data_IF_919233305543
#
_entry.id   IF_919233305543
#
_cell.length_a   1.000
_cell.length_b   1.000
_cell.length_c   1.000
_cell.angle_alpha   90.00
_cell.angle_beta   90.00
_cell.angle_gamma   90.00
#
_symmetry.space_group_name_H-M   'P 1'
#
loop_
_entity.id
_entity.type
_entity.pdbx_description
1 polymer ?
#
# COMPACT_ATOMS: atom_id res chain seq x y z
N UNK A 1 11.74 37.12 57.98
CA UNK A 1 13.04 37.29 58.24
C UNK A 1 13.96 36.62 57.66
N UNK A 2 14.68 36.60 56.62
CA UNK A 2 15.37 35.65 55.54
C UNK A 2 16.43 34.46 56.38
N UNK A 3 16.32 33.23 56.14
CA UNK A 3 17.29 32.54 57.13
C UNK A 3 18.26 32.87 57.01
N UNK A 4 19.27 33.36 58.00
CA UNK A 4 21.04 33.83 57.73
C UNK A 4 21.73 32.42 56.99
N UNK A 5 21.57 31.72 57.15
CA UNK A 5 21.95 30.33 56.30
C UNK A 5 21.94 30.17 55.06
N UNK A 6 21.05 31.08 54.29
CA UNK A 6 21.04 31.44 53.08
C UNK A 6 21.04 32.53 52.10
N UNK A 7 22.32 32.45 51.24
CA UNK A 7 22.77 34.18 51.34
C UNK A 7 22.29 34.06 49.77
N UNK A 8 20.97 33.43 49.06
CA UNK A 8 20.22 33.48 47.92
C UNK A 8 21.30 33.84 46.99
N UNK A 9 22.33 33.14 47.14
CA UNK A 9 22.87 33.42 45.29
C UNK A 9 24.10 33.08 45.34
N UNK A 10 24.59 32.38 46.36
CA UNK A 10 26.07 32.17 46.28
C UNK A 10 26.20 31.20 45.22
N UNK A 11 27.58 30.50 44.94
CA UNK A 11 27.90 29.45 43.54
C UNK A 11 27.68 28.29 44.45
N UNK A 12 27.80 28.01 45.43
CA UNK A 12 27.63 26.78 46.31
C UNK A 12 26.42 26.52 46.25
N UNK A 13 25.50 27.21 46.88
CA UNK A 13 23.84 27.35 46.36
C UNK A 13 22.87 26.65 45.31
N UNK A 14 23.73 27.83 44.16
CA UNK A 14 23.69 27.72 42.91
C UNK A 14 24.20 26.22 41.60
N UNK A 15 24.89 25.98 42.70
CA UNK A 15 25.55 24.58 41.81
C UNK A 15 24.95 23.09 42.47
N UNK A 16 24.26 23.43 44.05
CA UNK A 16 23.62 22.42 44.82
C UNK A 16 22.20 22.01 44.34
N UNK A 17 21.67 23.43 43.77
CA UNK A 17 20.18 23.56 43.00
C UNK A 17 20.19 22.57 41.49
N UNK A 18 21.38 23.50 40.82
CA UNK A 18 21.94 22.47 39.55
C UNK A 18 22.18 20.89 39.61
N UNK A 19 23.27 20.84 40.96
CA UNK A 19 23.04 18.60 40.29
C UNK A 19 21.51 18.35 41.21
N UNK A 20 20.77 19.07 42.32
CA UNK A 20 19.69 18.44 42.00
C UNK A 20 18.63 18.55 41.05
N UNK A 21 18.60 19.52 40.20
CA UNK A 21 17.56 19.46 39.32
C UNK A 21 18.33 18.36 38.02
N UNK A 22 19.39 17.92 38.03
CA UNK A 22 19.76 17.12 37.14
C UNK A 22 19.94 15.44 37.44
N UNK A 23 20.04 15.79 39.03
CA UNK A 23 19.53 14.27 39.64
C UNK A 23 17.94 13.67 39.19
N UNK A 24 17.50 14.46 39.16
CA UNK A 24 15.54 14.82 39.27
C UNK A 24 15.14 14.40 37.79
N UNK A 25 16.05 15.09 36.97
CA UNK A 25 15.55 14.58 35.20
C UNK A 25 16.03 13.39 35.06
N UNK A 26 17.26 12.98 35.52
CA UNK A 26 18.24 11.54 35.59
C UNK A 26 17.08 10.45 35.87
N UNK A 27 16.33 10.70 36.98
CA UNK A 27 15.40 9.78 38.04
C UNK A 27 14.24 9.49 36.82
N UNK A 28 13.59 10.83 37.20
CA UNK A 28 12.29 11.06 36.44
C UNK A 28 12.18 11.67 34.85
N UNK A 29 13.14 11.58 34.35
CA UNK A 29 13.34 11.97 32.84
C UNK A 29 12.72 10.71 31.87
N UNK A 30 13.18 10.93 30.65
CA UNK A 30 13.00 9.77 29.47
C UNK A 30 14.94 10.15 28.69
N UNK A 31 15.36 9.57 28.34
CA UNK A 31 16.42 8.95 26.76
C UNK A 31 15.74 10.05 25.79
N UNK A 32 16.24 10.90 25.53
CA UNK A 32 15.98 11.25 23.56
C UNK A 32 17.53 11.55 23.03
N UNK A 33 16.94 11.49 21.55
CA UNK A 33 18.22 12.03 21.44
C UNK A 33 18.35 12.99 20.62
N UNK A 34 18.56 14.40 20.76
CA UNK A 34 18.84 15.76 20.37
C UNK A 34 19.57 16.07 18.78
N UNK A 35 19.17 16.40 17.76
CA UNK A 35 19.73 16.31 16.20
C UNK A 35 20.12 17.87 15.87
N UNK A 36 20.93 18.15 15.70
CA UNK A 36 21.28 20.26 15.56
C UNK A 36 21.11 19.89 14.24
N UNK A 37 20.32 21.27 13.28
CA UNK A 37 19.48 21.63 11.93
C UNK A 37 20.98 22.20 11.72
N UNK A 38 21.58 21.69 10.11
CA UNK A 38 22.60 22.19 9.34
C UNK A 38 22.04 22.65 8.28
N UNK A 39 22.09 24.04 7.95
CA UNK A 39 21.51 24.46 6.89
C UNK A 39 22.59 24.90 5.23
N UNK A 40 22.62 23.93 4.37
CA UNK A 40 23.32 23.56 3.38
C UNK A 40 23.14 24.88 2.45
N UNK A 41 21.98 25.16 2.14
CA UNK A 41 21.68 26.56 1.05
C UNK A 41 21.64 27.74 1.64
N UNK A 42 22.20 28.80 2.07
CA UNK A 42 21.61 30.55 2.32
C UNK A 42 22.00 31.54 1.26
N UNK A 43 21.43 31.38 -0.07
CA UNK A 43 21.48 32.68 -0.32
C UNK A 43 20.19 33.45 -0.56
N UNK A 44 20.19 34.21 0.08
CA UNK A 44 19.27 35.74 0.19
C UNK A 44 19.85 36.01 -1.49
N UNK A 45 18.29 36.11 -2.07
CA UNK A 45 17.43 37.50 -2.93
C UNK A 45 16.30 37.43 -3.49
N UNK A 46 16.13 35.92 -3.88
CA UNK A 46 15.03 35.26 -4.59
C UNK A 46 14.71 33.90 -4.21
N UNK A 47 13.94 33.98 -3.23
CA UNK A 47 12.71 32.69 -2.21
C UNK A 47 13.38 31.54 -2.77
N UNK A 48 14.33 30.64 -2.83
CA UNK A 48 15.13 29.67 -2.69
C UNK A 48 14.30 28.37 -1.97
N UNK A 49 14.97 27.38 -2.22
CA UNK A 49 14.19 26.30 -0.99
C UNK A 49 15.80 25.71 -0.22
N UNK A 50 14.97 26.23 1.20
CA UNK A 50 16.67 26.09 2.30
C UNK A 50 16.31 24.71 2.78
N UNK A 51 17.84 24.08 1.66
CA UNK A 51 17.68 22.73 2.15
C UNK A 51 18.15 22.23 3.60
N UNK A 52 18.09 21.36 4.43
CA UNK A 52 18.09 21.53 5.76
C UNK A 52 18.60 20.00 6.19
N UNK A 53 19.86 19.79 6.69
CA UNK A 53 20.29 18.04 6.84
C UNK A 53 20.78 18.42 8.63
N UNK A 54 19.95 16.77 8.95
CA UNK A 54 20.35 16.36 10.41
C UNK A 54 21.21 14.93 10.33
N UNK A 55 22.51 15.61 10.27
CA UNK A 55 23.42 14.47 9.69
C UNK A 55 24.20 13.93 11.65
N UNK A 56 23.46 13.86 12.77
CA UNK A 56 23.93 14.21 14.18
C UNK A 56 23.26 13.73 15.03
N UNK A 57 23.18 13.28 15.68
CA UNK A 57 22.42 12.53 17.03
C UNK A 57 23.08 12.75 18.16
N UNK A 58 22.66 13.18 19.62
CA UNK A 58 22.99 13.43 20.92
C UNK A 58 21.86 12.78 22.15
N UNK A 59 22.40 11.85 22.59
CA UNK A 59 21.47 11.29 23.75
C UNK A 59 21.95 12.22 25.15
N UNK A 60 20.38 12.58 25.20
CA UNK A 60 20.13 13.82 26.26
C UNK A 60 19.08 13.33 27.24
N UNK A 61 19.04 13.77 28.61
CA UNK A 61 17.87 13.38 29.40
C UNK A 61 16.83 14.38 29.76
N UNK A 62 15.77 14.07 29.12
CA UNK A 62 14.38 14.96 28.99
C UNK A 62 13.36 15.07 29.96
N UNK A 63 12.63 15.95 30.75
CA UNK A 63 11.41 15.79 31.65
C UNK A 63 10.37 16.28 30.72
N UNK A 64 9.47 15.64 30.94
CA UNK A 64 8.22 15.65 30.12
C UNK A 64 7.51 16.55 31.32
N UNK A 65 7.27 17.87 30.58
CA UNK A 65 6.67 18.34 31.30
C UNK A 65 5.19 19.19 31.36
N UNK A 66 4.39 18.63 29.81
CA UNK A 66 3.00 18.63 29.08
C UNK A 66 2.14 18.87 30.71
N UNK A 67 1.63 20.12 31.16
CA UNK A 67 1.10 20.80 31.64
C UNK A 67 -0.02 20.00 32.49
N UNK A 68 -0.51 19.17 33.15
CA UNK A 68 -1.79 18.82 34.37
C UNK A 68 -1.89 19.29 35.25
N UNK A 69 -2.93 20.24 35.24
CA UNK A 69 -2.83 21.25 36.64
C UNK A 69 -4.45 21.81 36.45
N UNK A 70 -5.74 20.90 36.53
CA UNK A 70 -6.98 21.19 37.46
C UNK A 70 -8.18 20.52 36.30
N UNK A 71 -8.00 19.64 36.23
CA UNK A 71 -9.50 19.11 35.89
C UNK A 71 -10.07 17.83 36.37
N UNK A 72 -10.91 17.45 36.79
CA UNK A 72 -11.26 16.39 37.66
C UNK A 72 -11.14 15.10 36.87
N UNK A 73 -10.29 14.51 36.44
CA UNK A 73 -10.11 13.02 36.08
C UNK A 73 -8.86 12.72 36.33
N UNK A 74 -8.03 11.99 37.41
CA UNK A 74 -6.89 11.02 37.63
C UNK A 74 -6.87 9.93 36.78
N UNK A 75 -7.40 9.75 35.11
CA UNK A 75 -6.74 8.55 34.74
C UNK A 75 -5.86 8.70 33.39
N UNK A 76 -5.08 9.97 33.40
CA UNK A 76 -4.50 10.39 32.45
C UNK A 76 -2.44 9.84 32.67
N UNK A 77 -2.36 8.55 33.68
CA UNK A 77 -1.11 8.08 34.20
C UNK A 77 -1.48 6.41 34.26
N UNK A 78 -1.77 5.97 33.38
CA UNK A 78 -1.08 4.58 33.56
C UNK A 78 -1.05 3.63 31.86
N UNK A 79 -0.74 3.83 30.85
CA UNK A 79 -0.78 2.81 30.08
C UNK A 79 -0.35 3.76 28.62
N UNK A 80 0.89 3.52 28.40
CA UNK A 80 1.95 3.47 27.17
C UNK A 80 1.39 3.80 25.66
N UNK A 81 0.86 4.68 25.88
CA UNK A 81 0.88 5.00 24.81
C UNK A 81 0.04 7.25 24.06
N UNK A 82 1.61 7.54 23.65
CA UNK A 82 1.43 8.88 23.53
C UNK A 82 -0.12 8.84 22.81
N UNK A 83 -1.01 9.12 23.42
CA UNK A 83 -2.16 10.07 22.48
C UNK A 83 -1.86 10.82 21.85
N UNK A 84 -2.23 11.04 20.90
CA UNK A 84 -2.67 12.33 19.96
C UNK A 84 -2.02 14.27 20.58
N UNK A 85 -0.98 14.50 21.15
CA UNK A 85 -1.10 15.62 20.90
C UNK A 85 0.09 15.59 20.37
N UNK A 86 -0.44 17.11 19.29
CA UNK A 86 0.71 17.42 18.07
C UNK A 86 1.78 18.00 18.80
N UNK A 87 1.39 18.86 20.21
CA UNK A 87 2.59 19.62 20.88
C UNK A 87 3.16 18.78 21.65
N UNK A 88 4.16 18.98 22.22
CA UNK A 88 4.43 18.43 23.86
C UNK A 88 5.70 19.48 24.51
N UNK A 89 5.98 19.58 25.44
CA UNK A 89 6.92 20.95 26.54
C UNK A 89 7.55 19.58 27.30
N UNK A 90 8.91 19.98 26.89
CA UNK A 90 10.38 19.29 27.20
C UNK A 90 10.78 20.63 28.19
N UNK A 91 11.48 19.62 29.70
CA UNK A 91 12.41 20.48 30.29
C UNK A 91 13.89 19.58 30.20
N UNK A 92 15.01 20.07 29.80
CA UNK A 92 16.28 19.55 29.93
C UNK A 92 17.14 20.52 30.61
N UNK A 93 18.11 19.98 31.24
CA UNK A 93 19.52 20.50 32.26
C UNK A 93 19.95 21.35 31.31
N UNK A 94 20.11 22.76 31.85
CA UNK A 94 21.05 23.48 31.36
C UNK A 94 22.46 23.26 31.59
N UNK A 95 22.87 22.65 32.52
CA UNK A 95 24.55 22.09 32.95
C UNK A 95 24.78 21.26 31.90
N UNK A 96 23.51 20.05 31.40
CA UNK A 96 24.20 19.18 30.63
C UNK A 96 24.33 19.13 28.97
N UNK A 97 23.36 20.36 28.94
CA UNK A 97 23.24 20.95 27.23
C UNK A 97 24.50 21.65 27.36
N UNK A 98 24.84 22.07 27.74
CA UNK A 98 26.09 23.02 27.97
C UNK A 98 27.38 22.38 28.31
N UNK A 99 27.56 21.60 28.78
CA UNK A 99 28.72 20.57 29.08
C UNK A 99 29.09 19.38 28.36
N UNK A 100 27.79 18.75 27.83
CA UNK A 100 27.92 17.93 26.59
C UNK A 100 27.84 17.96 25.27
N UNK A 101 26.43 18.96 24.88
CA UNK A 101 26.19 18.81 23.16
C UNK A 101 26.68 20.50 22.91
N UNK A 102 26.72 21.26 23.80
CA UNK A 102 27.42 22.69 23.45
C UNK A 102 28.93 22.49 22.78
N UNK A 103 29.65 21.74 23.08
CA UNK A 103 30.96 21.23 22.71
C UNK A 103 31.15 20.88 21.20
N UNK A 104 30.72 19.78 20.99
CA UNK A 104 30.46 18.57 20.15
C UNK A 104 30.07 19.79 19.01
N UNK A 105 28.91 20.65 18.74
CA UNK A 105 28.03 20.79 17.97
C UNK A 105 29.06 22.60 17.45
N UNK A 106 30.26 22.80 18.72
CA UNK A 106 30.13 24.21 18.08
C UNK A 106 31.10 24.69 16.89
N UNK A 107 32.13 23.17 16.54
CA UNK A 107 32.89 23.37 15.77
C UNK A 107 32.45 22.63 14.20
N UNK A 108 30.89 22.17 14.39
CA UNK A 108 30.46 21.90 12.86
C UNK A 108 29.95 23.35 12.03
N UNK A 109 30.61 23.29 10.84
CA UNK A 109 29.85 24.17 9.74
C UNK A 109 28.23 24.23 9.82
N UNK A 110 27.86 25.19 9.54
CA UNK A 110 26.28 25.47 9.18
C UNK A 110 25.56 25.51 10.13
N UNK A 111 25.46 25.54 11.43
CA UNK A 111 25.05 25.29 12.52
C UNK A 111 25.09 27.18 13.10
N UNK A 112 23.18 27.31 13.23
CA UNK A 112 24.17 29.01 13.32
C UNK A 112 23.95 29.22 14.85
N UNK A 113 23.36 28.79 16.22
CA UNK A 113 23.62 28.32 17.29
C UNK A 113 24.29 27.17 18.22
N UNK A 114 25.20 27.58 18.98
CA UNK A 114 25.56 26.21 19.87
C UNK A 114 25.99 25.90 21.16
N UNK A 115 25.13 27.56 21.76
CA UNK A 115 25.20 27.80 22.89
C UNK A 115 23.87 27.90 24.16
N UNK A 116 23.12 26.84 23.07
CA UNK A 116 21.94 26.66 23.39
C UNK A 116 20.80 25.95 22.60
N UNK A 117 20.05 25.20 22.88
CA UNK A 117 19.11 24.70 21.73
C UNK A 117 18.28 25.74 21.17
N UNK A 118 18.40 25.14 19.65
CA UNK A 118 17.75 26.47 18.58
C UNK A 118 16.62 25.73 18.43
N UNK A 119 15.80 26.63 17.81
CA UNK A 119 14.41 26.51 16.78
C UNK A 119 14.70 25.82 15.39
N UNK A 120 13.68 24.79 15.49
CA UNK A 120 14.13 23.78 14.32
C UNK A 120 14.97 23.03 14.09
N UNK A 121 15.86 22.58 15.71
CA UNK A 121 16.36 21.53 16.03
C UNK A 121 15.30 20.09 16.05
N UNK A 122 15.66 19.11 16.00
CA UNK A 122 15.03 17.90 16.10
C UNK A 122 15.25 16.97 17.53
N UNK A 123 14.44 16.46 17.90
CA UNK A 123 14.20 15.73 18.76
C UNK A 123 13.85 14.17 18.93
N UNK A 124 14.34 13.46 18.75
CA UNK A 124 13.89 11.87 18.86
C UNK A 124 13.89 10.94 19.75
N UNK A 125 12.52 10.43 20.15
CA UNK A 125 12.32 9.40 21.00
C UNK A 125 12.15 7.57 20.56
N UNK A 126 13.17 7.20 21.18
CA UNK A 126 13.40 5.53 21.01
C UNK A 126 12.07 5.10 21.11
N UNK A 127 11.40 5.24 22.93
CA UNK A 127 10.36 4.30 22.72
C UNK A 127 8.90 4.98 21.96
N UNK A 128 9.23 5.95 21.25
CA UNK A 128 7.87 6.05 20.65
C UNK A 128 7.97 6.05 19.05
N UNK A 129 9.62 5.85 18.52
CA UNK A 129 9.87 6.27 17.72
C UNK A 129 9.45 7.56 16.41
N UNK A 130 9.41 8.69 17.31
CA UNK A 130 9.03 9.83 16.70
C UNK A 130 9.91 10.74 16.68
N UNK A 131 9.97 11.80 16.01
CA UNK A 131 10.90 12.82 15.81
C UNK A 131 9.93 14.33 15.86
N UNK A 132 10.03 14.87 17.05
CA UNK A 132 10.03 16.50 16.90
C UNK A 132 10.78 17.56 17.25
N UNK A 133 10.18 18.60 16.21
CA UNK A 133 11.17 19.56 15.94
C UNK A 133 10.99 20.84 17.34
N UNK A 134 12.05 21.75 17.29
CA UNK A 134 11.56 22.68 18.45
C UNK A 134 10.96 23.55 17.67
N UNK A 135 9.92 24.05 18.05
CA UNK A 135 9.42 25.25 17.57
C UNK A 135 9.47 26.72 18.66
N UNK A 136 9.89 26.30 20.22
CA UNK A 136 10.19 27.89 20.78
C UNK A 136 11.67 27.07 21.54
N UNK A 137 12.37 27.86 22.68
CA UNK A 137 13.47 27.76 23.14
C UNK A 137 13.13 28.93 24.38
N UNK A 138 12.60 28.86 25.64
CA UNK A 138 12.38 29.23 26.74
C UNK A 138 14.08 29.43 27.66
N UNK A 139 14.25 30.40 27.29
CA UNK A 139 15.87 30.41 27.83
C UNK A 139 15.81 31.37 29.11
N UNK A 140 14.85 32.50 29.54
CA UNK A 140 15.01 33.01 30.30
C UNK A 140 13.48 33.04 30.78
N UNK A 141 13.58 32.60 32.49
CA UNK A 141 11.92 32.42 33.31
C UNK A 141 12.06 33.89 34.08
N UNK A 142 10.74 34.16 34.39
CA UNK A 142 10.90 35.88 35.08
C UNK A 142 11.07 35.59 36.57
N UNK A 143 11.01 34.38 37.23
CA UNK A 143 11.14 33.83 38.80
C UNK A 143 12.43 32.91 38.67
N UNK A 144 13.43 33.53 38.61
CA UNK A 144 14.74 32.73 39.02
C UNK A 144 14.56 32.07 40.14
N UNK A 145 14.37 30.94 40.50
CA UNK A 145 15.16 30.28 41.88
C UNK A 145 16.52 30.52 42.08
N UNK A 146 17.05 31.67 43.07
CA UNK A 146 18.48 31.62 43.68
C UNK A 146 18.82 32.60 42.31
N UNK A 147 18.03 33.04 41.71
CA UNK A 147 18.96 34.23 40.38
C UNK A 147 19.75 33.16 39.45
N UNK A 148 19.13 32.23 39.18
CA UNK A 148 19.51 31.53 38.05
C UNK A 148 18.39 30.88 36.73
N UNK A 149 18.76 30.58 36.00
CA UNK A 149 18.38 29.71 35.18
C UNK A 149 19.02 28.50 35.04
N UNK A 150 18.29 26.99 35.60
CA UNK A 150 19.21 25.94 35.67
C UNK A 150 18.06 24.92 34.64
N UNK A 151 17.17 25.10 34.20
CA UNK A 151 16.79 24.30 32.67
C UNK A 151 16.71 25.56 31.34
N UNK A 152 16.50 24.38 30.23
CA UNK A 152 15.78 25.02 28.94
C UNK A 152 14.26 24.59 28.93
N UNK A 153 13.24 25.40 28.43
CA UNK A 153 12.05 24.54 28.30
C UNK A 153 11.55 24.69 26.87
N UNK A 154 11.37 23.33 26.33
CA UNK A 154 11.32 22.91 24.87
C UNK A 154 9.87 23.14 24.79
N UNK A 155 9.44 23.93 24.13
CA UNK A 155 8.20 23.71 23.43
C UNK A 155 8.09 23.02 21.65
N UNK A 156 8.09 21.65 21.97
CA UNK A 156 8.09 20.96 20.44
C UNK A 156 6.85 20.78 19.84
N UNK A 157 6.72 20.41 18.20
CA UNK A 157 5.54 20.28 17.65
C UNK A 157 5.88 18.59 17.01
N UNK A 158 5.15 17.62 16.59
CA UNK A 158 5.55 16.42 16.04
C UNK A 158 6.37 17.16 14.30
N UNK A 159 7.35 16.45 13.96
CA UNK A 159 7.95 16.96 12.81
C UNK A 159 7.68 16.59 11.52
N UNK A 160 7.24 17.40 11.10
CA UNK A 160 6.55 17.00 9.43
C UNK A 160 7.66 17.24 8.38
N UNK A 161 7.95 15.97 7.42
CA UNK A 161 8.46 15.68 6.77
C UNK A 161 8.52 16.49 5.07
N UNK A 162 9.29 17.17 4.59
CA UNK A 162 9.26 17.85 3.50
C UNK A 162 10.56 17.52 2.48
N UNK A 163 12.00 18.32 2.56
CA UNK A 163 12.90 17.53 1.74
C UNK A 163 13.93 17.30 2.54
N UNK A 164 13.87 17.39 3.62
CA UNK A 164 14.97 16.96 4.76
C UNK A 164 15.58 15.82 5.20
N UNK A 165 17.08 16.22 5.07
CA UNK A 165 18.10 14.26 5.20
C UNK A 165 18.32 14.47 6.36
N UNK A 166 17.97 13.40 6.96
CA UNK A 166 18.61 12.76 7.96
C UNK A 166 19.34 11.74 8.57
N UNK A 167 20.51 11.61 8.15
CA UNK A 167 21.99 10.74 8.12
C UNK A 167 22.36 10.68 9.61
N UNK A 168 22.07 10.35 10.76
CA UNK A 168 22.39 10.53 12.68
C UNK A 168 23.41 9.56 12.05
N UNK A 169 23.47 8.36 11.69
CA UNK A 169 24.79 7.23 12.09
C UNK A 169 24.00 6.13 13.25
N UNK A 170 22.35 6.26 13.60
CA UNK A 170 21.85 5.36 14.40
C UNK A 170 20.68 4.94 13.91
N UNK A 171 20.70 3.89 13.78
CA UNK A 171 19.92 2.96 13.21
C UNK A 171 18.68 3.27 13.07
N UNK A 172 18.34 2.97 14.52
CA UNK A 172 17.34 3.23 15.19
C UNK A 172 16.04 4.60 14.52
N UNK A 173 16.92 5.83 14.39
CA UNK A 173 16.34 7.06 13.84
C UNK A 173 16.37 7.40 12.66
N UNK A 174 17.68 6.53 11.74
CA UNK A 174 17.82 6.49 10.18
C UNK A 174 16.72 6.03 9.90
N UNK A 175 16.55 4.20 10.73
CA UNK A 175 15.42 3.45 10.10
C UNK A 175 13.66 4.62 10.27
N UNK A 176 13.64 5.20 11.11
CA UNK A 176 12.28 5.91 10.83
C UNK A 176 11.96 6.75 9.43
N UNK A 177 13.17 7.37 9.09
CA UNK A 177 13.36 7.82 7.67
C UNK A 177 13.75 7.30 6.31
N UNK A 178 14.32 5.96 6.69
CA UNK A 178 14.96 5.24 5.45
C UNK A 178 15.70 3.75 5.60
N UNK A 179 15.29 2.89 5.31
CA UNK A 179 15.82 1.41 5.31
C UNK A 179 17.26 1.83 4.60
N UNK A 180 17.56 2.24 5.11
CA UNK A 180 19.85 2.12 4.70
C UNK A 180 19.83 1.02 4.37
N UNK A 181 20.14 0.46 2.78
CA UNK A 181 20.96 -0.92 2.70
C UNK A 181 22.33 -0.60 3.12
N UNK A 182 22.75 -1.64 3.70
CA UNK A 182 24.14 -1.84 3.63
C UNK A 182 24.97 -2.41 2.67
N UNK A 183 24.65 -2.62 1.78
CA UNK A 183 25.42 -2.84 0.16
C UNK A 183 25.03 -1.60 -0.78
N UNK A 184 24.58 -0.45 -0.16
CA UNK A 184 25.05 0.93 -1.58
C UNK A 184 26.48 1.21 -1.01
N UNK A 185 27.38 1.23 -2.16
CA UNK A 185 28.84 1.65 -1.58
C UNK A 185 28.81 3.32 -1.51
N UNK A 186 27.86 4.03 -2.16
CA UNK A 186 27.43 5.44 -2.53
C UNK A 186 26.51 6.13 -1.03
N UNK A 187 26.29 5.50 -0.46
CA UNK A 187 25.35 6.23 0.86
C UNK A 187 24.28 6.58 0.57
N UNK A 188 23.71 6.67 -0.85
CA UNK A 188 22.59 7.76 -1.46
C UNK A 188 21.26 7.55 -0.52
N UNK A 189 21.53 8.76 -0.06
CA UNK A 189 19.97 9.03 0.82
C UNK A 189 18.84 9.32 -0.17
N UNK A 190 18.07 8.53 0.43
CA UNK A 190 16.63 9.07 -0.15
C UNK A 190 15.27 9.27 0.64
N UNK A 191 14.98 11.04 0.37
CA UNK A 191 13.43 11.32 1.01
C UNK A 191 12.27 10.32 0.79
N UNK A 192 11.53 10.02 1.63
CA UNK A 192 10.20 9.56 1.69
C UNK A 192 9.49 10.56 1.32
N UNK A 193 8.87 10.95 -0.06
CA UNK A 193 7.76 11.40 -0.20
C UNK A 193 6.37 10.60 0.14
N UNK A 194 4.91 10.75 -0.29
CA UNK A 194 4.00 9.77 -0.58
C UNK A 194 4.43 8.42 -1.10
N UNK A 195 4.33 7.55 -0.62
CA UNK A 195 4.09 6.27 -1.38
C UNK A 195 3.16 5.81 -2.02
N UNK A 196 3.79 5.84 -3.41
CA UNK A 196 2.60 5.39 -4.68
C UNK A 196 2.62 3.77 -4.98
N UNK A 197 1.27 2.62 -4.78
CA UNK A 197 1.60 1.12 -4.91
C UNK A 197 1.19 1.03 -6.62
N UNK A 198 1.81 0.95 -7.61
CA UNK A 198 2.17 0.58 -8.76
C UNK A 198 2.00 -1.37 -8.85
N UNK A 199 0.83 -1.73 -9.83
CA UNK A 199 0.84 -3.10 -10.09
C UNK A 199 1.28 -3.36 -11.21
N UNK A 200 2.49 -3.90 -11.80
CA UNK A 200 3.11 -4.01 -13.04
C UNK A 200 2.64 -5.68 -13.27
N UNK A 201 3.23 -6.10 -15.20
CA UNK A 201 2.91 -6.90 -15.83
C UNK A 201 4.39 -7.52 -15.62
N UNK A 202 4.42 -8.31 -14.98
CA UNK A 202 5.28 -9.62 -14.91
C UNK A 202 6.00 -9.95 -16.18
N UNK A 203 7.18 -10.91 -15.91
CA UNK A 203 8.32 -11.43 -16.98
C UNK A 203 7.04 -12.55 -18.01
N UNK A 204 6.72 -12.64 -19.14
CA UNK A 204 5.97 -13.33 -19.68
C UNK A 204 6.43 -14.81 -19.72
N UNK A 205 5.98 -15.65 -19.57
CA UNK A 205 5.93 -17.08 -19.21
C UNK A 205 4.75 -17.45 -19.90
N UNK A 206 4.97 -18.17 -20.97
CA UNK A 206 3.54 -19.07 -21.83
C UNK A 206 2.82 -19.88 -20.79
N UNK A 207 1.35 -19.98 -20.93
CA UNK A 207 0.58 -20.96 -20.09
C UNK A 207 1.06 -22.37 -20.42
N UNK A 208 0.53 -23.61 -19.64
CA UNK A 208 0.48 -24.58 -20.65
C UNK A 208 -0.72 -25.58 -20.05
N UNK A 209 -0.99 -25.91 -20.52
CA UNK A 209 -2.35 -27.11 -20.66
C UNK A 209 -2.47 -28.31 -21.29
N UNK A 210 -3.02 -29.35 -21.13
CA UNK A 210 -3.45 -30.59 -21.36
C UNK A 210 -4.94 -30.88 -21.46
N UNK A 211 -5.31 -31.91 -22.16
CA UNK A 211 -6.74 -32.22 -21.77
C UNK A 211 -6.99 -33.86 -22.84
N UNK A 212 -8.00 -34.21 -22.03
CA UNK A 212 -8.21 -36.01 -22.92
C UNK A 212 -10.04 -35.92 -23.45
N UNK A 213 -9.52 -36.38 -24.63
CA UNK A 213 -11.05 -36.94 -25.18
C UNK A 213 -12.32 -37.78 -24.78
N UNK A 214 -13.17 -37.05 -24.86
CA UNK A 214 -14.38 -38.07 -24.17
C UNK A 214 -15.77 -38.52 -25.29
N UNK A 215 -16.54 -39.65 -25.10
CA UNK A 215 -17.65 -39.92 -26.00
C UNK A 215 -18.58 -39.60 -24.96
N UNK A 216 -19.52 -39.29 -25.92
CA UNK A 216 -20.95 -38.84 -25.32
C UNK A 216 -20.86 -37.81 -24.11
N UNK A 217 -20.58 -36.71 -25.27
CA UNK A 217 -19.67 -35.27 -24.20
C UNK A 217 -20.18 -34.01 -24.56
N UNK A 218 -20.75 -33.10 -23.55
CA UNK A 218 -21.44 -31.89 -24.00
C UNK A 218 -20.22 -31.10 -24.83
N UNK A 219 -20.69 -30.71 -26.09
CA UNK A 219 -19.91 -30.03 -27.13
C UNK A 219 -20.13 -28.25 -27.22
N UNK A 220 -21.22 -28.06 -26.74
CA UNK A 220 -21.30 -26.62 -26.54
C UNK A 220 -23.15 -26.16 -26.20
N UNK A 221 -23.48 -25.34 -25.90
CA UNK A 221 -24.14 -25.01 -24.78
C UNK A 221 -24.94 -23.59 -26.14
N UNK A 222 -26.45 -23.68 -26.43
CA UNK A 222 -27.21 -22.82 -26.95
C UNK A 222 -27.99 -21.95 -26.22
N UNK A 223 -27.94 -20.85 -26.44
CA UNK A 223 -28.64 -20.10 -24.92
C UNK A 223 -30.26 -20.18 -26.06
N UNK A 224 -31.62 -20.17 -25.73
CA UNK A 224 -32.24 -20.13 -26.36
C UNK A 224 -33.09 -19.14 -25.94
N UNK A 225 -33.12 -18.58 -24.47
CA UNK A 225 -33.83 -16.99 -24.10
C UNK A 225 -32.59 -17.09 -22.78
N UNK A 226 -32.04 -15.73 -23.03
CA UNK A 226 -31.24 -15.11 -21.96
C UNK A 226 -31.72 -14.78 -20.79
N UNK A 227 -33.02 -14.64 -20.61
CA UNK A 227 -33.97 -14.03 -19.43
C UNK A 227 -33.45 -12.54 -18.94
N UNK A 228 -33.38 -12.33 -17.59
CA UNK A 228 -33.30 -10.89 -17.14
C UNK A 228 -33.54 -10.62 -15.48
N UNK A 229 -32.85 -9.85 -14.92
CA UNK A 229 -33.12 -9.49 -13.94
C UNK A 229 -31.58 -10.06 -12.89
N UNK A 230 -31.05 -10.23 -13.48
CA UNK A 230 -29.53 -11.05 -12.90
C UNK A 230 -28.70 -10.34 -11.98
N UNK A 231 -28.31 -10.30 -10.49
CA UNK A 231 -27.37 -9.11 -10.24
C UNK A 231 -25.77 -10.11 -9.87
N UNK A 232 -25.86 -11.21 -10.51
CA UNK A 232 -24.82 -12.38 -10.53
C UNK A 232 -25.05 -13.24 -11.46
N UNK A 233 -24.02 -14.07 -11.89
CA UNK A 233 -23.97 -15.21 -12.80
C UNK A 233 -25.07 -16.53 -11.93
N UNK A 234 -25.98 -16.96 -12.88
CA UNK A 234 -26.45 -17.73 -12.09
C UNK A 234 -25.82 -19.05 -12.42
N UNK A 235 -26.28 -20.22 -11.10
CA UNK A 235 -25.75 -21.71 -11.37
C UNK A 235 -26.55 -22.08 -12.13
N UNK A 236 -25.80 -22.97 -13.72
CA UNK A 236 -25.87 -23.62 -14.53
C UNK A 236 -26.23 -24.71 -13.89
N UNK A 237 -27.25 -25.63 -14.09
CA UNK A 237 -27.34 -27.08 -13.55
C UNK A 237 -27.95 -27.92 -14.68
N UNK A 238 -26.77 -29.27 -14.69
CA UNK A 238 -27.11 -30.06 -16.17
C UNK A 238 -27.58 -31.35 -15.38
N UNK A 239 -28.74 -31.83 -15.85
CA UNK A 239 -29.36 -33.43 -15.44
C UNK A 239 -28.08 -34.43 -15.47
N UNK A 240 -27.57 -34.97 -14.89
CA UNK A 240 -27.12 -36.20 -14.18
C UNK A 240 -26.75 -36.87 -15.96
N UNK A 241 -25.79 -37.49 -16.54
CA UNK A 241 -25.29 -38.42 -17.25
C UNK A 241 -25.80 -40.50 -16.56
N UNK A 242 -26.19 -40.85 -17.15
CA UNK A 242 -26.31 -42.35 -17.46
C UNK A 242 -25.58 -42.98 -16.33
N UNK A 243 -25.69 -43.84 -15.97
CA UNK A 243 -24.55 -45.01 -15.00
C UNK A 243 -23.57 -45.54 -15.86
N UNK A 244 -22.16 -44.91 -14.85
CA UNK A 244 -20.67 -45.24 -15.80
C UNK A 244 -20.43 -43.93 -16.48
N UNK A 245 -21.39 -42.98 -16.48
CA UNK A 245 -20.72 -41.66 -16.92
C UNK A 245 -20.85 -40.33 -16.42
N UNK A 246 -19.99 -39.49 -16.72
CA UNK A 246 -19.74 -38.48 -15.46
C UNK A 246 -20.77 -37.34 -15.71
N UNK A 247 -21.12 -36.11 -14.78
CA UNK A 247 -22.01 -35.32 -15.69
C UNK A 247 -21.03 -34.12 -15.66
N UNK A 248 -21.36 -33.28 -16.64
CA UNK A 248 -20.76 -32.11 -17.47
C UNK A 248 -20.97 -30.86 -16.31
N UNK A 249 -19.87 -30.22 -16.49
CA UNK A 249 -20.12 -28.99 -15.84
C UNK A 249 -19.89 -27.26 -17.13
N UNK A 250 -21.25 -26.22 -16.44
CA UNK A 250 -21.45 -25.25 -17.41
C UNK A 250 -20.63 -24.09 -16.40
N UNK A 251 -20.70 -23.07 -17.08
CA UNK A 251 -20.66 -21.73 -16.62
C UNK A 251 -21.21 -20.63 -17.28
N UNK A 252 -22.11 -19.74 -16.90
CA UNK A 252 -22.88 -18.93 -17.52
C UNK A 252 -21.81 -17.56 -17.43
N UNK A 253 -22.01 -16.45 -18.87
CA UNK A 253 -21.42 -15.74 -18.90
C UNK A 253 -22.48 -15.04 -18.59
N UNK A 254 -22.38 -12.99 -18.40
CA UNK A 254 -23.41 -12.20 -18.67
C UNK A 254 -23.27 -11.19 -19.04
N UNK A 255 -24.34 -10.60 -19.49
CA UNK A 255 -24.05 -9.34 -20.54
C UNK A 255 -25.03 -7.89 -20.11
N UNK A 256 -25.10 -6.79 -19.37
CA UNK A 256 -25.56 -5.88 -19.24
C UNK A 256 -25.97 -4.78 -20.41
N UNK A 257 -26.88 -3.91 -20.04
CA UNK A 257 -27.10 -2.71 -20.93
C UNK A 257 -28.29 -3.86 -21.73
N UNK A 258 -28.62 -4.83 -22.13
CA UNK A 258 -29.86 -5.62 -22.89
C UNK A 258 -30.97 -4.99 -21.79
N UNK A 259 -31.63 -4.71 -22.46
CA UNK A 259 -33.44 -4.17 -21.72
C UNK A 259 -33.94 -5.44 -22.19
N UNK A 260 -34.28 -6.22 -20.87
CA UNK A 260 -35.42 -7.15 -21.28
C UNK A 260 -36.51 -7.58 -20.87
N UNK A 261 -37.29 -6.34 -21.37
CA UNK A 261 -38.91 -6.06 -21.19
C UNK A 261 -38.36 -5.26 -19.83
N UNK A 262 -39.20 -5.84 -18.63
CA UNK A 262 -39.03 -4.86 -17.18
C UNK A 262 -38.07 -5.40 -16.76
N UNK A 263 -37.53 -6.60 -16.71
CA UNK A 263 -36.55 -7.45 -16.37
C UNK A 263 -34.88 -6.41 -17.13
N UNK A 264 -34.13 -5.88 -16.34
CA UNK A 264 -32.90 -4.87 -15.92
C UNK A 264 -33.70 -3.75 -16.23
N UNK A 265 -34.40 -2.62 -15.65
CA UNK A 265 -35.29 -2.04 -15.68
C UNK A 265 -34.01 -0.96 -14.85
N UNK A 266 -33.08 -1.85 -13.59
CA UNK A 266 -32.16 -1.60 -13.24
C UNK A 266 -30.82 -1.42 -13.55
N UNK A 267 -29.89 -0.48 -14.52
CA UNK A 267 -28.65 -1.00 -15.09
C UNK A 267 -27.40 -1.92 -14.58
N UNK A 268 -27.55 -2.25 -13.45
CA UNK A 268 -26.77 -3.23 -12.61
C UNK A 268 -27.08 -4.83 -12.84
N UNK A 269 -28.46 -4.57 -13.12
CA UNK A 269 -29.11 -6.28 -13.58
C UNK A 269 -28.46 -6.52 -14.99
N UNK A 270 -28.11 -7.81 -15.05
CA UNK A 270 -27.67 -8.77 -16.31
C UNK A 270 -28.98 -9.63 -16.99
N UNK A 271 -28.36 -9.95 -18.05
CA UNK A 271 -28.78 -11.30 -18.64
C UNK A 271 -27.34 -12.54 -19.14
N UNK A 272 -28.34 -13.32 -19.43
CA UNK A 272 -27.02 -14.24 -19.94
C UNK A 272 -26.42 -14.10 -21.15
N UNK A 273 -25.52 -13.89 -21.73
CA UNK A 273 -25.32 -14.20 -22.92
C UNK A 273 -24.90 -15.42 -22.95
N UNK A 274 -23.89 -16.34 -22.68
CA UNK A 274 -23.43 -17.75 -23.14
C UNK A 274 -23.24 -18.07 -22.11
N UNK A 275 -23.35 -19.72 -22.19
CA UNK A 275 -22.89 -20.93 -21.66
C UNK A 275 -21.68 -21.38 -22.07
N UNK A 276 -20.60 -21.67 -21.15
CA UNK A 276 -19.22 -22.15 -21.71
C UNK A 276 -19.44 -23.14 -20.98
N UNK A 277 -18.49 -24.25 -21.41
CA UNK A 277 -18.04 -25.77 -21.16
C UNK A 277 -16.98 -25.73 -19.95
N UNK A 278 -16.87 -26.38 -18.92
CA UNK A 278 -15.58 -26.56 -17.96
C UNK A 278 -15.32 -27.58 -17.61
N UNK A 279 -16.57 -28.56 -18.18
CA UNK A 279 -16.40 -29.67 -18.04
C UNK A 279 -16.96 -30.81 -19.23
N UNK A 280 -16.73 -31.22 -20.07
CA UNK A 280 -17.58 -31.88 -21.02
C UNK A 280 -18.63 -32.87 -20.74
N UNK A 281 -17.77 -33.53 -19.41
CA UNK A 281 -18.84 -34.96 -18.86
C UNK A 281 -18.57 -35.76 -19.78
N UNK A 282 -19.19 -37.34 -19.47
CA UNK A 282 -19.15 -38.25 -20.78
C UNK A 282 -20.11 -38.90 -20.66
N UNK A 283 -20.45 -39.87 -21.27
CA UNK A 283 -21.33 -41.19 -21.30
C UNK A 283 -22.90 -40.55 -21.60
N UNK A 284 -23.23 -39.35 -21.80
CA UNK A 284 -24.57 -39.01 -22.36
C UNK A 284 -25.14 -40.22 -23.50
N UNK A 285 -26.34 -40.18 -23.93
CA UNK A 285 -26.74 -40.82 -25.11
C UNK A 285 -27.80 -40.34 -25.65
N UNK A 286 -28.51 -39.43 -24.52
CA UNK A 286 -29.51 -38.36 -24.80
C UNK A 286 -28.64 -36.73 -24.44
N UNK A 287 -29.20 -35.50 -24.88
CA UNK A 287 -28.82 -33.94 -24.88
C UNK A 287 -29.30 -33.88 -23.67
N UNK A 288 -28.61 -33.80 -22.26
CA UNK A 288 -28.73 -33.71 -21.08
C UNK A 288 -30.05 -32.11 -20.60
N UNK A 289 -30.77 -32.15 -20.20
CA UNK A 289 -31.50 -30.85 -19.80
C UNK A 289 -30.48 -29.49 -19.20
N UNK A 290 -30.78 -28.47 -19.17
CA UNK A 290 -30.09 -27.63 -18.79
C UNK A 290 -31.64 -26.70 -17.90
N UNK A 291 -31.18 -26.28 -16.23
CA UNK A 291 -31.90 -25.13 -15.58
C UNK A 291 -30.68 -24.37 -15.40
N UNK A 292 -31.12 -23.09 -15.06
CA UNK A 292 -30.47 -21.69 -14.40
C UNK A 292 -31.16 -21.51 -12.85
N UNK A 293 -30.11 -21.24 -11.87
CA UNK A 293 -30.80 -21.05 -10.40
C UNK A 293 -29.99 -19.76 -10.21
N UNK A 294 -30.68 -18.68 -9.80
CA UNK A 294 -30.47 -17.42 -9.52
C UNK A 294 -31.61 -16.45 -8.91
N UNK A 295 -31.05 -15.00 -8.62
CA UNK A 295 -32.02 -14.26 -8.47
C UNK A 295 -32.98 -13.50 -9.88
N UNK A 296 -32.73 -13.82 -11.25
CA UNK A 296 -33.67 -13.20 -12.08
C UNK A 296 -33.94 -14.61 -12.57
N UNK A 297 -34.44 -14.22 -13.67
CA UNK A 297 -36.43 -15.43 -14.21
C UNK A 297 -35.74 -15.50 -16.03
N UNK A 298 -36.21 -16.41 -16.37
CA UNK A 298 -36.23 -16.49 -17.87
C UNK A 298 -35.39 -16.96 -18.45
N UNK A 299 -33.95 -17.27 -17.59
CA UNK A 299 -33.26 -18.06 -18.80
C UNK A 299 -33.01 -19.74 -19.12
N UNK A 300 -32.92 -19.89 -20.49
CA UNK A 300 -32.93 -21.15 -20.63
C UNK A 300 -31.77 -21.31 -22.41
N UNK A 301 -31.29 -22.47 -21.74
CA UNK A 301 -30.48 -23.23 -23.03
C UNK A 301 -30.59 -24.40 -23.20
N UNK A 302 -30.17 -24.64 -24.27
CA UNK A 302 -30.05 -26.53 -24.50
C UNK A 302 -28.32 -27.21 -24.43
N UNK A 303 -28.20 -28.35 -24.67
CA UNK A 303 -26.93 -28.50 -24.92
C UNK A 303 -26.63 -29.53 -26.09
N UNK A 304 -25.62 -29.78 -27.00
CA UNK A 304 -25.50 -30.36 -27.82
C UNK A 304 -24.67 -31.46 -27.15
N UNK A 305 -24.65 -32.49 -27.78
CA UNK A 305 -23.59 -33.96 -27.57
C UNK A 305 -22.75 -34.41 -28.62
N UNK A 306 -21.73 -35.08 -28.10
CA UNK A 306 -21.19 -36.10 -29.61
C UNK A 306 -19.71 -36.50 -29.40
N UNK A 307 -19.26 -37.22 -29.90
CA UNK A 307 -18.29 -38.20 -29.40
C UNK A 307 -16.92 -37.32 -29.98
N UNK A 308 -15.86 -38.30 -29.50
CA UNK A 308 -14.36 -37.71 -29.38
C UNK A 308 -14.54 -36.25 -29.55
N UNK A 309 -14.85 -35.78 -28.00
CA UNK A 309 -15.15 -34.31 -28.26
C UNK A 309 -13.83 -33.81 -27.47
N UNK A 310 -13.36 -32.61 -26.57
CA UNK A 310 -12.37 -32.24 -25.92
C UNK A 310 -12.80 -32.14 -24.28
N UNK A 311 -12.24 -32.98 -23.48
CA UNK A 311 -12.88 -33.31 -21.83
C UNK A 311 -12.32 -31.66 -21.40
N UNK A 312 -12.80 -32.02 -19.90
CA UNK A 312 -12.05 -31.05 -18.97
C UNK A 312 -10.66 -30.79 -19.54
N UNK A 313 -10.35 -29.50 -19.48
CA UNK A 313 -9.25 -28.75 -19.84
C UNK A 313 -8.15 -28.46 -18.46
N UNK A 314 -7.18 -28.90 -18.20
CA UNK A 314 -6.14 -28.98 -16.79
C UNK A 314 -5.24 -28.05 -17.42
N UNK A 315 -4.85 -26.93 -16.60
CA UNK A 315 -3.80 -26.47 -17.00
C UNK A 315 -3.00 -26.46 -15.93
N UNK A 316 -1.44 -27.19 -16.92
CA UNK A 316 -0.74 -27.21 -15.95
C UNK A 316 0.44 -25.83 -15.20
N UNK A 317 0.39 -25.07 -16.13
CA UNK A 317 1.15 -23.91 -15.83
C UNK A 317 0.12 -22.59 -16.13
N UNK A 318 0.09 -21.66 -15.73
CA UNK A 318 -0.90 -20.84 -15.43
C UNK A 318 -0.06 -19.52 -16.37
N UNK A 319 1.46 -19.46 -16.41
CA UNK A 319 1.81 -18.75 -17.09
C UNK A 319 2.08 -17.36 -16.41
N UNK A 320 2.49 -16.16 -16.87
CA UNK A 320 2.27 -14.67 -16.37
C UNK A 320 2.35 -14.15 -17.48
N UNK A 321 2.30 -12.66 -16.84
CA UNK A 321 2.75 -11.42 -18.54
C UNK A 321 1.24 -10.96 -19.34
N UNK A 322 -0.04 -12.16 -19.05
CA UNK A 322 -1.06 -12.10 -19.82
C UNK A 322 -2.33 -10.21 -19.05
N UNK A 323 -1.79 -9.39 -20.59
CA UNK A 323 -2.38 -8.71 -20.68
C UNK A 323 -4.00 -8.47 -21.23
N UNK A 324 -4.21 -9.37 -22.10
CA UNK A 324 -5.27 -9.48 -23.02
C UNK A 324 -5.65 -11.18 -22.97
N UNK A 325 -6.82 -11.61 -23.44
CA UNK A 325 -7.14 -12.81 -23.49
C UNK A 325 -5.77 -14.09 -24.99
N UNK A 326 -5.60 -14.55 -24.34
CA UNK A 326 -4.69 -15.51 -25.39
C UNK A 326 -5.28 -15.82 -26.66
N UNK A 327 -4.71 -16.54 -27.48
CA UNK A 327 -5.52 -17.48 -28.24
C UNK A 327 -5.39 -18.94 -27.95
N UNK A 328 -6.29 -19.56 -27.89
CA UNK A 328 -6.29 -21.15 -27.52
C UNK A 328 -6.31 -21.91 -28.80
N UNK A 329 -5.11 -22.72 -29.27
CA UNK A 329 -5.59 -23.58 -30.63
C UNK A 329 -5.38 -25.10 -30.27
N UNK A 330 -5.98 -25.71 -30.40
CA UNK A 330 -6.16 -27.15 -30.38
C UNK A 330 -5.56 -28.01 -31.62
N UNK A 331 -4.47 -28.54 -31.86
CA UNK A 331 -4.00 -29.59 -32.60
C UNK A 331 -4.27 -30.71 -32.96
N UNK A 332 -4.82 -31.28 -33.58
CA UNK A 332 -5.22 -32.81 -33.65
C UNK A 332 -6.63 -33.12 -35.08
N UNK A 333 -5.99 -34.36 -35.79
CA UNK A 333 -7.40 -35.14 -36.07
C UNK A 333 -8.50 -35.01 -35.75
N UNK A 334 -9.30 -33.96 -36.38
CA UNK A 334 -10.94 -34.36 -35.91
C UNK A 334 -11.70 -33.67 -37.23
N UNK A 335 -13.21 -33.62 -36.93
CA UNK A 335 -13.90 -33.23 -38.02
C UNK A 335 -14.34 -32.16 -37.70
N UNK A 336 -14.63 -31.44 -36.30
CA UNK A 336 -14.79 -30.28 -36.56
C UNK A 336 -13.72 -29.87 -34.82
N UNK A 337 -12.82 -28.70 -35.33
CA UNK A 337 -11.54 -28.27 -34.02
C UNK A 337 -12.72 -27.48 -33.00
N UNK A 338 -12.02 -27.85 -31.82
CA UNK A 338 -12.15 -27.16 -30.52
C UNK A 338 -12.14 -25.81 -30.59
N UNK A 339 -12.63 -24.70 -29.53
CA UNK A 339 -12.50 -23.68 -29.45
C UNK A 339 -12.70 -23.50 -28.13
N UNK A 340 -11.95 -22.66 -27.29
CA UNK A 340 -11.94 -22.22 -25.79
C UNK A 340 -11.60 -20.55 -25.85
N UNK A 341 -12.15 -19.61 -24.49
CA UNK A 341 -11.93 -18.77 -24.16
C UNK A 341 -11.02 -18.93 -22.96
N UNK A 342 -9.42 -17.64 -22.60
CA UNK A 342 -8.81 -18.39 -21.30
C UNK A 342 -9.52 -16.70 -20.27
N UNK A 343 -9.59 -17.56 -18.89
CA UNK A 343 -9.79 -16.20 -18.15
C UNK A 343 -8.39 -15.88 -17.40
N UNK A 344 -8.41 -14.74 -17.63
CA UNK A 344 -6.93 -13.51 -17.15
C UNK A 344 -7.31 -13.20 -15.86
N UNK A 345 -6.42 -13.86 -14.69
CA UNK A 345 -6.34 -13.32 -13.37
C UNK A 345 -6.01 -11.68 -13.17
N UNK A 346 -6.63 -10.86 -12.47
CA UNK A 346 -5.51 -9.26 -12.26
C UNK A 346 -4.59 -9.55 -11.65
N UNK A 347 -3.73 -10.36 -11.66
CA UNK A 347 -2.29 -11.04 -11.76
C UNK A 347 -1.30 -11.17 -12.65
N UNK A 348 -2.63 -11.16 -14.24
CA UNK A 348 -1.83 -11.51 -15.24
C UNK A 348 -1.34 -13.00 -15.63
N UNK A 349 -2.40 -14.22 -15.24
CA UNK A 349 -2.31 -15.95 -14.86
C UNK A 349 -3.13 -15.67 -15.47
N UNK A 350 -3.28 -17.05 -16.04
CA UNK A 350 -4.64 -17.77 -16.69
C UNK A 350 -4.65 -18.95 -15.72
N UNK A 351 -5.90 -18.55 -15.02
CA UNK A 351 -6.70 -19.24 -13.84
C UNK A 351 -8.10 -20.41 -14.34
N UNK A 352 -8.44 -19.86 -15.41
CA UNK A 352 -8.97 -20.88 -16.21
C UNK A 352 -9.66 -20.54 -17.61
N UNK A 353 -9.83 -22.49 -18.17
CA UNK A 353 -10.01 -22.36 -19.96
C UNK A 353 -11.22 -22.31 -19.82
N UNK A 354 -12.09 -22.13 -20.46
CA UNK A 354 -13.83 -22.63 -20.81
C UNK A 354 -14.05 -22.92 -22.16
N UNK A 355 -14.42 -24.05 -22.32
CA UNK A 355 -14.72 -24.50 -24.13
C UNK A 355 -15.50 -23.62 -24.38
N UNK A 356 -15.66 -23.07 -25.55
CA UNK A 356 -16.87 -22.36 -26.31
C UNK A 356 -17.65 -23.64 -27.31
N UNK A 357 -16.72 -24.50 -27.65
CA UNK A 357 -16.80 -25.35 -28.65
C UNK A 357 -16.16 -26.98 -28.38
N UNK A 358 -16.39 -27.99 -27.69
CA UNK A 358 -15.06 -29.03 -27.49
C UNK A 358 -14.59 -29.48 -28.90
N UNK A 359 -15.81 -29.21 -30.17
CA UNK A 359 -14.88 -29.63 -31.46
C UNK A 359 -15.98 -30.93 -31.41
N UNK A 360 -15.37 -31.85 -32.49
CA UNK A 360 -15.94 -33.74 -33.09
C UNK A 360 -14.92 -34.05 -33.40
N UNK A 361 -15.30 -35.78 -33.35
CA UNK A 361 -14.56 -36.25 -33.98
C UNK A 361 -12.81 -36.67 -33.71
N UNK A 362 -12.30 -36.17 -32.67
CA UNK A 362 -10.97 -36.61 -32.57
C UNK A 362 -10.45 -38.11 -32.26
N UNK A 363 -9.57 -38.32 -32.96
CA UNK A 363 -9.08 -40.30 -32.67
C UNK A 363 -8.40 -40.10 -31.64
N UNK A 364 -7.41 -39.05 -31.63
CA UNK A 364 -6.31 -39.02 -30.25
C UNK A 364 -6.63 -37.95 -29.69
N UNK A 365 -6.11 -37.44 -28.17
CA UNK A 365 -6.28 -35.84 -27.23
C UNK A 365 -4.91 -35.00 -28.65
N UNK A 366 -6.15 -33.86 -28.20
CA UNK A 366 -5.30 -32.48 -29.11
C UNK A 366 -4.07 -32.38 -28.12
N UNK A 367 -3.46 -31.38 -29.26
CA UNK A 367 -2.31 -31.06 -28.63
C UNK A 367 -2.88 -29.24 -27.88
N UNK A 368 -2.75 -28.70 -27.08
CA UNK A 368 -3.57 -27.21 -26.78
C UNK A 368 -1.70 -26.47 -26.75
N UNK A 369 -2.11 -25.26 -27.38
CA UNK A 369 -1.13 -23.92 -27.52
C UNK A 369 -1.78 -22.92 -27.02
N UNK A 370 -1.15 -22.34 -25.94
CA UNK A 370 -1.95 -21.09 -25.69
C UNK A 370 -0.91 -20.12 -26.08
N UNK A 371 -1.23 -19.24 -26.87
CA UNK A 371 -0.96 -18.23 -27.29
C UNK A 371 0.19 -16.70 -26.06
N UNK A 372 1.44 -16.71 -26.77
CA UNK A 372 2.20 -15.97 -25.82
C UNK A 372 2.33 -15.11 -24.71
N UNK A 373 2.46 -14.43 -23.69
CA UNK A 373 1.80 -13.08 -23.09
C UNK A 373 2.52 -11.98 -23.63
N UNK A 374 2.17 -10.74 -23.32
CA UNK A 374 3.34 -9.67 -24.14
C UNK A 374 5.11 -9.86 -23.57
N UNK A 375 5.55 -10.20 -23.92
CA UNK A 375 7.22 -10.45 -23.98
C UNK A 375 7.95 -9.68 -23.53
N UNK A 376 7.19 -8.05 -23.45
CA UNK A 376 7.53 -6.44 -23.51
C UNK A 376 7.98 -6.53 -21.63
N UNK A 377 7.76 -7.18 -20.80
CA UNK A 377 8.59 -7.13 -19.68
C UNK A 377 9.42 -7.78 -18.90
N UNK A 378 10.11 -7.26 -18.12
CA UNK A 378 11.44 -7.34 -18.56
C UNK A 378 12.45 -7.01 -17.23
N UNK A 379 13.44 -7.65 -16.37
CA UNK A 379 14.38 -7.55 -15.43
C UNK A 379 13.66 -7.42 -14.09
N UNK A 380 14.61 -6.95 -13.27
CA UNK A 380 13.82 -6.36 -11.71
C UNK A 380 14.12 -5.11 -11.51
N UNK A 381 13.91 -4.54 -10.95
CA UNK A 381 13.78 -3.16 -10.58
C UNK A 381 14.61 -3.19 -9.67
N UNK A 382 15.46 -2.03 -9.56
CA UNK A 382 16.53 -1.74 -7.98
C UNK A 382 16.06 -0.98 -7.46
N UNK A 383 16.41 -1.10 -5.86
CA UNK A 383 16.24 -0.29 -4.78
C UNK A 383 16.51 1.05 -4.98
N UNK A 384 15.80 2.11 -4.63
CA UNK A 384 16.07 3.94 -5.15
C UNK A 384 16.46 3.86 -7.10
N UNK A 385 16.34 3.49 -7.60
CA UNK A 385 16.52 3.63 -9.04
C UNK A 385 15.19 4.58 -9.66
N UNK A 386 15.35 5.39 -10.49
CA UNK A 386 14.82 6.42 -10.90
C UNK A 386 13.95 5.49 -12.28
N UNK A 387 12.50 5.41 -11.91
CA UNK A 387 11.76 4.88 -13.40
C UNK A 387 11.24 5.69 -14.03
N UNK A 388 11.27 5.91 -15.53
CA UNK A 388 10.00 6.38 -16.38
C UNK A 388 9.33 5.85 -16.98
N UNK A 389 8.06 6.38 -16.84
CA UNK A 389 7.04 6.24 -17.66
C UNK A 389 6.95 6.91 -19.30
N UNK A 390 7.06 5.29 -19.66
CA UNK A 390 7.66 5.77 -21.51
C UNK A 390 6.72 6.88 -22.14
N UNK A 391 5.48 6.85 -21.91
CA UNK A 391 3.51 7.75 -22.22
C UNK A 391 4.20 9.26 -21.34
N UNK A 392 3.65 9.02 -20.13
CA UNK A 392 3.46 10.12 -19.20
C UNK A 392 5.14 10.98 -19.17
N UNK A 393 6.05 10.33 -19.31
CA UNK A 393 7.77 11.13 -19.05
C UNK A 393 7.63 11.36 -17.19
N UNK A 394 6.48 10.86 -16.67
CA UNK A 394 6.46 10.62 -15.30
C UNK A 394 7.68 10.08 -14.72
N UNK A 395 8.18 10.51 -13.60
CA UNK A 395 9.78 10.02 -12.95
C UNK A 395 9.23 9.36 -11.38
N UNK A 396 9.57 8.71 -10.75
CA UNK A 396 9.57 8.20 -9.39
C UNK A 396 10.87 7.24 -9.02
N UNK A 397 10.98 7.17 -7.84
CA UNK A 397 11.80 6.32 -7.14
C UNK A 397 11.64 4.87 -6.20
N UNK A 398 12.11 3.98 -6.91
CA UNK A 398 11.55 2.38 -6.31
C UNK A 398 12.09 2.65 -5.14
N UNK A 399 10.71 2.18 -4.49
CA UNK A 399 11.04 1.64 -2.75
C UNK A 399 10.91 0.17 -2.37
N UNK A 400 10.31 -0.42 -2.90
CA UNK A 400 10.18 -1.64 -3.49
C UNK A 400 9.70 -2.55 -4.50
N UNK A 401 10.47 -3.28 -4.98
CA UNK A 401 10.14 -4.07 -5.86
C UNK A 401 9.92 -6.15 -5.61
N UNK A 402 8.56 -6.36 -5.93
CA UNK A 402 8.50 -7.84 -5.89
C UNK A 402 8.08 -8.63 -7.36
N UNK A 403 9.16 -9.25 -7.32
CA UNK A 403 9.30 -10.06 -8.77
C UNK A 403 7.97 -11.27 -8.89
N UNK A 404 7.23 -11.43 -7.45
CA UNK A 404 6.60 -12.67 -7.86
C UNK A 404 5.19 -11.88 -7.73
N UNK A 405 5.11 -10.67 -6.55
CA UNK A 405 3.95 -10.39 -7.06
C UNK A 405 3.27 -9.44 -7.84
N UNK A 406 4.23 -8.57 -8.53
CA UNK A 406 4.62 -7.78 -9.26
C UNK A 406 3.51 -6.89 -8.62
N UNK A 407 4.14 -6.12 -7.60
CA UNK A 407 4.34 -5.22 -6.92
C UNK A 407 5.45 -3.51 -7.01
N UNK A 408 5.45 -2.88 -7.50
CA UNK A 408 6.14 -1.66 -7.41
C UNK A 408 5.83 -0.87 -6.57
N UNK A 409 6.32 -0.44 -5.49
CA UNK A 409 6.41 0.71 -4.75
C UNK A 409 6.95 1.78 -4.79
N UNK A 410 6.73 3.31 -5.31
CA UNK A 410 7.65 4.35 -5.89
C UNK A 410 7.35 5.46 -4.97
N UNK A 411 8.33 6.12 -4.55
CA UNK A 411 7.90 7.53 -4.34
C UNK A 411 8.53 8.65 -5.14
N UNK A 412 8.33 9.95 -4.70
CA UNK A 412 8.86 11.44 -5.30
C UNK A 412 8.43 11.71 -6.84
N UNK A 413 6.93 11.10 -6.56
CA UNK A 413 6.36 10.86 -8.38
C UNK A 413 5.98 12.50 -8.68
N UNK A 414 6.73 13.03 -10.12
CA UNK A 414 6.87 14.02 -10.44
C UNK A 414 5.66 14.03 -11.30
N UNK A 415 4.47 13.85 -11.65
CA UNK A 415 3.67 13.71 -12.48
C UNK A 415 2.99 12.28 -12.03
N UNK A 416 1.81 12.48 -13.02
CA UNK A 416 0.82 10.56 -13.39
C UNK A 416 0.88 9.31 -14.30
N UNK A 417 1.42 8.74 -13.52
CA UNK A 417 1.22 7.26 -14.37
C UNK A 417 0.05 6.78 -15.60
N UNK A 418 0.26 6.99 -16.53
CA UNK A 418 -0.74 6.07 -17.45
C UNK A 418 -0.95 4.80 -17.45
N UNK A 419 -2.10 4.09 -16.97
CA UNK A 419 -2.62 3.05 -16.99
C UNK A 419 -2.35 2.21 -18.65
N UNK A 420 -1.30 1.40 -18.43
CA UNK A 420 -0.65 0.65 -19.81
C UNK A 420 0.40 1.14 -20.47
N UNK A 421 0.93 1.78 -19.97
CA UNK A 421 2.34 2.37 -20.32
C UNK A 421 3.70 1.71 -20.09
N UNK A 422 4.54 1.58 -20.59
CA UNK A 422 6.24 0.74 -19.50
C UNK A 422 6.69 1.75 -18.76
N UNK A 423 6.94 1.52 -17.60
CA UNK A 423 7.84 1.58 -16.95
C UNK A 423 8.92 1.15 -16.82
N UNK A 424 10.18 1.69 -16.76
CA UNK A 424 11.29 1.82 -17.15
C UNK A 424 12.80 2.17 -16.22
N UNK A 425 13.07 1.48 -15.64
CA UNK A 425 14.39 1.54 -14.55
C UNK A 425 15.50 1.96 -15.09
N UNK A 426 16.01 3.39 -15.07
CA UNK A 426 16.74 3.95 -15.48
C UNK A 426 18.75 3.30 -15.31
N UNK A 427 18.70 2.54 -14.32
CA UNK A 427 20.00 1.91 -13.84
C UNK A 427 19.48 0.43 -14.40
N UNK A 428 18.54 -0.50 -13.85
CA UNK A 428 18.73 -1.39 -14.08
C UNK A 428 17.79 -2.16 -15.51
N UNK A 429 17.13 -1.42 -16.38
CA UNK A 429 17.14 -1.39 -17.84
C UNK A 429 15.38 -2.12 -17.89
N UNK A 430 15.12 -2.49 -16.45
CA UNK A 430 13.83 -3.09 -16.17
C UNK A 430 12.59 -2.54 -16.76
N UNK A 431 12.35 -2.76 -17.47
CA UNK A 431 10.50 -2.74 -17.85
C UNK A 431 9.89 -3.47 -18.01
N UNK A 432 8.46 -3.00 -17.59
CA UNK A 432 7.48 -3.49 -16.82
C UNK A 432 5.88 -2.70 -17.23
N UNK A 433 5.15 -3.28 -18.27
CA UNK A 433 3.90 -2.75 -18.36
C UNK A 433 3.20 -2.65 -17.23
N UNK A 434 2.69 -1.02 -16.44
CA UNK A 434 1.83 -1.05 -15.61
C UNK A 434 0.55 -1.09 -16.18
N UNK A 435 -0.19 -1.48 -15.12
CA UNK A 435 -1.32 -2.22 -15.01
C UNK A 435 -2.80 -1.78 -14.84
N UNK A 436 -2.56 -1.17 -12.97
CA UNK A 436 -2.76 -0.23 -11.82
C UNK A 436 -2.41 0.37 -11.13
N UNK A 437 -2.52 1.14 -11.06
CA UNK A 437 -1.75 2.46 -10.18
C UNK A 437 -3.06 2.41 -8.81
N UNK A 438 -2.44 1.93 -7.81
CA UNK A 438 -3.15 2.23 -6.31
C UNK A 438 -3.55 3.64 -5.96
N UNK A 439 -4.58 3.81 -6.33
CA UNK A 439 -5.14 5.73 -6.08
C UNK A 439 -5.26 5.99 -4.30
N UNK A 440 -5.34 4.09 -3.61
CA UNK A 440 -5.20 4.74 -2.32
C UNK A 440 -4.15 3.99 -1.77
N UNK A 441 -2.96 4.89 -1.34
CA UNK A 441 -1.95 4.61 0.08
C UNK A 441 -2.57 3.49 0.89
N UNK A 442 -1.97 2.22 0.83
CA UNK A 442 -2.14 1.30 1.87
C UNK A 442 -2.67 1.94 3.15
N UNK A 443 -3.26 2.05 4.20
CA UNK A 443 -3.42 2.51 5.17
C UNK A 443 -2.49 2.47 5.85
N UNK A 444 -1.55 3.33 6.82
CA UNK A 444 -0.36 3.66 7.24
C UNK A 444 -0.72 3.54 8.55
N UNK A 445 -1.61 3.71 9.26
CA UNK A 445 -2.15 4.22 9.99
C UNK A 445 -2.16 5.82 10.75
N UNK A 446 -1.65 6.11 9.91
CA UNK A 446 -1.19 8.14 9.42
C UNK A 446 -2.24 8.73 9.20
N UNK A 447 -3.44 7.99 7.71
CA UNK A 447 -4.30 8.75 7.10
C UNK A 447 -5.76 9.23 7.68
N UNK A 448 -5.68 10.48 8.40
CA UNK A 448 -6.64 10.23 9.31
C UNK A 448 -7.87 10.40 8.25
N UNK A 449 -7.36 10.61 7.18
CA UNK A 449 -9.08 10.68 6.01
C UNK A 449 -9.76 9.45 6.48
N UNK A 450 -9.07 8.83 6.45
CA UNK A 450 -10.48 7.44 6.95
C UNK A 450 -10.64 7.15 7.93
N UNK A 451 -10.02 8.03 9.04
CA UNK A 451 -10.90 8.28 10.45
C UNK A 451 -12.24 9.14 9.81
N UNK A 452 -11.78 9.98 9.88
CA UNK A 452 -12.72 11.22 9.19
C UNK A 452 -14.10 10.40 8.53
N UNK A 453 -13.39 9.70 7.33
CA UNK A 453 -14.66 9.55 6.98
C UNK A 453 -15.51 8.36 7.56
N UNK A 454 -14.78 7.27 8.56
CA UNK A 454 -15.78 6.66 9.39
C UNK A 454 -16.28 7.61 10.13
N UNK A 455 -15.78 8.09 10.86
CA UNK A 455 -16.66 9.57 11.73
C UNK A 455 -17.55 10.13 10.81
N UNK A 456 -17.00 10.54 9.67
CA UNK A 456 -18.50 10.88 8.97
C UNK A 456 -19.70 10.87 8.72
N UNK A 457 -19.44 8.91 8.45
CA UNK A 457 -20.52 8.03 8.28
C UNK A 457 -21.42 7.60 9.27
N UNK A 458 -20.64 8.24 10.99
CA UNK A 458 -21.42 7.72 12.04
C UNK A 458 -22.07 8.84 12.41
N UNK A 459 -21.56 10.16 11.66
CA UNK A 459 -22.54 11.12 12.38
C UNK A 459 -23.91 11.50 11.19
N UNK A 460 -24.09 11.21 10.24
CA UNK A 460 -24.98 11.09 8.40
C UNK A 460 -25.32 9.77 8.61
N UNK A 461 -26.54 9.27 8.75
CA UNK A 461 -27.46 8.14 8.66
C UNK A 461 -28.19 8.42 7.48
N UNK A 462 -27.45 8.05 6.04
CA UNK A 462 -28.18 8.30 4.93
C UNK A 462 -28.90 6.86 4.08
N UNK A 463 -29.04 6.20 5.23
CA UNK A 463 -30.22 5.19 4.84
C UNK A 463 -31.57 6.17 4.93
N UNK A 464 -31.84 6.87 6.01
CA UNK A 464 -32.64 7.85 5.60
C UNK A 464 -33.21 8.65 4.82
N UNK A 465 -34.44 8.82 4.40
CA UNK A 465 -34.43 9.63 3.11
C UNK A 465 -34.67 10.77 3.63
N UNK A 466 -34.24 11.24 4.54
CA UNK A 466 -34.41 12.79 5.11
C UNK A 466 -33.48 12.96 6.35
N UNK A 467 -32.68 13.02 6.24
CA UNK A 467 -31.92 13.34 7.68
C UNK A 467 -31.86 14.42 8.03
N UNK A 468 -32.18 15.36 7.39
CA UNK A 468 -32.26 16.85 7.83
C UNK A 468 -33.60 17.42 7.72
N UNK A 469 -34.88 16.66 7.90
CA UNK A 469 -36.03 17.85 8.16
C UNK A 469 -37.02 16.69 9.11
N UNK A 470 -37.90 17.78 9.55
CA UNK A 470 -38.83 17.08 10.41
C UNK A 470 -40.26 16.88 9.15
N UNK A 471 -40.56 15.10 9.53
CA UNK A 471 -42.03 14.97 8.65
C UNK A 471 -43.14 16.05 8.06
#
# INVERSE_FOLDING_TARGET
MLNPFFLQGSASEKNLMQDLINESIQIYGVEVHYLPRKYITEKTVLREVIESVFDNAYPIEAYISSYDGYGDNPTILSKFGIQNLNELTLEISRERFETYISPLIKNLSNIKLSNRPKEGDLIYFPLGDRLFEIKYVEHEKPFYQLQGNYTYQLTCELFQYEDEVIDTGVNEIDDTIGGSDNNDPDNSFVPIGPIQTLTLVGTGVTATAITNIVSGGIRFFTVTNRGGGYSGAPRVAISSAPAGGMTGIGSATMIGGIVVCTDNTNPNLKSVQSVEVINSGFGYTVAPKVAFFGDGVGAAATCTIGDGVVGIITITSGGSGYVSTPTITFTGISTVSAAATAIVSSAGTITQIRITNAGLGYTLSPTITIGNPSLTSTGDFIFNEVIIGSASSTTARVKSWNSITNILEVSNVTGTFEVGENIVGAASSSSHKLRLINVYPPDNGYSSNKEIENEADQIIDFSERNPFGVP
#
